data_IF_649673270645
#
_entry.id   IF_649673270645
#
_cell.length_a   1.000
_cell.length_b   1.000
_cell.length_c   1.000
_cell.angle_alpha   90.00
_cell.angle_beta   90.00
_cell.angle_gamma   90.00
#
_symmetry.space_group_name_H-M   'P 1'
#
loop_
_entity.id
_entity.type
_entity.pdbx_description
1 polymer ?
#
# COMPACT_ATOMS: atom_id res chain seq x y z
N UNK A 1 -1.27 18.40 -45.88
CA UNK A 1 -0.36 17.10 -45.46
C UNK A 1 -0.90 17.06 -43.31
N UNK A 2 -1.67 16.36 -43.05
CA UNK A 2 -1.57 16.67 -41.54
C UNK A 2 -1.88 14.71 -41.89
N UNK A 3 -1.01 13.62 -41.90
CA UNK A 3 -1.33 12.85 -41.60
C UNK A 3 -1.53 12.39 -40.14
N UNK A 4 -2.77 12.23 -39.98
CA UNK A 4 -3.63 11.50 -39.26
C UNK A 4 -2.54 9.97 -38.63
N UNK A 5 -1.33 10.40 -37.68
CA UNK A 5 -0.65 9.29 -37.13
C UNK A 5 -1.60 8.27 -36.47
N UNK A 6 -1.71 7.37 -37.46
CA UNK A 6 -2.23 5.97 -37.19
C UNK A 6 -1.39 5.89 -35.68
N UNK A 7 -1.74 5.84 -34.59
CA UNK A 7 -0.68 6.01 -33.34
C UNK A 7 0.34 4.43 -33.48
N UNK A 8 1.47 4.21 -33.41
CA UNK A 8 1.93 3.07 -33.53
C UNK A 8 1.79 2.53 -31.75
N UNK A 9 1.07 1.87 -32.06
CA UNK A 9 0.62 1.12 -30.53
C UNK A 9 2.35 0.79 -30.12
N UNK A 10 2.83 1.84 -28.78
CA UNK A 10 4.25 1.46 -28.32
C UNK A 10 4.26 0.05 -27.85
N UNK A 11 5.15 -0.71 -28.49
CA UNK A 11 4.95 -2.08 -28.24
C UNK A 11 4.98 -2.26 -27.10
N UNK A 12 6.10 -1.84 -25.75
CA UNK A 12 5.39 -1.69 -24.29
C UNK A 12 4.63 -1.50 -23.95
N UNK A 13 3.74 -0.44 -24.38
CA UNK A 13 2.64 -0.07 -23.68
C UNK A 13 1.48 -1.33 -24.18
N UNK A 14 1.57 -1.76 -25.32
CA UNK A 14 0.83 -2.89 -25.64
C UNK A 14 0.74 -3.78 -24.83
N UNK A 15 2.19 -4.30 -24.49
CA UNK A 15 2.68 -5.54 -23.43
C UNK A 15 1.94 -5.29 -22.13
N UNK A 16 2.12 -4.16 -21.44
CA UNK A 16 1.15 -3.93 -20.17
C UNK A 16 -0.05 -4.19 -20.39
N UNK A 17 -0.92 -3.75 -21.76
CA UNK A 17 -2.19 -3.68 -22.31
C UNK A 17 -2.81 -5.27 -22.05
N UNK A 18 -1.91 -6.20 -22.53
CA UNK A 18 -1.79 -7.60 -22.54
C UNK A 18 -1.71 -8.56 -21.47
N UNK A 19 -1.02 -8.03 -20.58
CA UNK A 19 -0.43 -8.58 -19.31
C UNK A 19 -1.39 -8.13 -18.40
N UNK A 20 -2.24 -6.93 -18.57
CA UNK A 20 -3.69 -6.84 -17.74
C UNK A 20 -4.61 -7.73 -18.07
N UNK A 21 -4.92 -7.75 -19.33
CA UNK A 21 -6.07 -8.61 -20.19
C UNK A 21 -5.99 -9.96 -19.69
N UNK A 22 -4.84 -10.26 -19.73
CA UNK A 22 -4.50 -11.80 -19.29
C UNK A 22 -4.80 -12.35 -17.95
N UNK A 23 -4.78 -11.22 -17.15
CA UNK A 23 -4.65 -11.22 -15.54
C UNK A 23 -5.81 -11.31 -15.17
N UNK A 24 -7.15 -10.86 -16.02
CA UNK A 24 -8.73 -10.52 -15.99
C UNK A 24 -8.92 -12.01 -16.57
N UNK A 25 -8.39 -12.92 -17.03
CA UNK A 25 -8.97 -14.17 -17.62
C UNK A 25 -9.37 -15.11 -16.36
N UNK A 26 -10.17 -15.86 -16.80
CA UNK A 26 -10.74 -17.04 -16.04
C UNK A 26 -9.64 -18.18 -15.80
N UNK A 27 -8.97 -18.47 -16.42
CA UNK A 27 -7.57 -19.27 -16.48
C UNK A 27 -6.07 -18.47 -16.46
N UNK A 28 -5.47 -19.37 -15.44
CA UNK A 28 -3.50 -18.80 -16.26
C UNK A 28 -3.39 -19.24 -17.17
N UNK A 29 -2.38 -18.36 -18.15
CA UNK A 29 -1.77 -18.43 -19.20
C UNK A 29 -1.26 -19.60 -19.55
N UNK A 30 -0.80 -20.30 -20.60
CA UNK A 30 0.41 -21.05 -20.64
C UNK A 30 1.55 -20.79 -20.65
N UNK A 31 2.45 -21.49 -20.46
CA UNK A 31 3.96 -21.01 -19.93
C UNK A 31 4.62 -20.54 -21.72
N UNK A 32 4.14 -21.07 -22.54
CA UNK A 32 4.63 -20.66 -24.06
C UNK A 32 4.41 -19.17 -24.07
N UNK A 33 2.85 -18.73 -23.79
CA UNK A 33 2.29 -17.24 -24.08
C UNK A 33 3.31 -16.74 -23.07
N UNK A 34 3.34 -17.31 -21.95
CA UNK A 34 4.59 -16.15 -20.81
C UNK A 34 5.89 -15.94 -21.54
N UNK A 35 6.46 -17.30 -21.86
CA UNK A 35 7.79 -17.36 -22.50
C UNK A 35 8.08 -16.14 -23.60
N UNK A 36 7.12 -16.39 -24.18
CA UNK A 36 7.20 -15.46 -25.37
C UNK A 36 6.85 -13.56 -25.02
N UNK A 37 5.96 -13.33 -24.10
CA UNK A 37 5.82 -12.16 -23.05
C UNK A 37 7.57 -11.69 -22.87
N UNK A 38 7.95 -12.83 -22.26
CA UNK A 38 9.50 -12.83 -21.69
C UNK A 38 10.59 -12.53 -22.87
N UNK A 39 11.04 -13.17 -23.72
CA UNK A 39 11.58 -12.48 -25.24
C UNK A 39 11.51 -11.16 -25.72
N UNK A 40 9.98 -10.41 -25.49
CA UNK A 40 9.80 -9.17 -25.82
C UNK A 40 10.10 -8.26 -25.17
N UNK A 41 10.20 -8.41 -23.66
CA UNK A 41 11.10 -7.75 -22.52
C UNK A 41 12.32 -7.97 -22.68
N UNK A 42 12.89 -8.89 -22.96
CA UNK A 42 14.10 -8.95 -23.60
C UNK A 42 15.07 -8.69 -24.71
N UNK A 43 13.93 -8.82 -25.98
CA UNK A 43 14.09 -8.05 -27.09
C UNK A 43 14.15 -6.30 -26.23
N UNK A 44 13.64 -5.64 -25.58
CA UNK A 44 13.90 -4.33 -25.00
C UNK A 44 12.39 -3.33 -25.56
N UNK A 45 11.29 -4.53 -25.23
CA UNK A 45 10.04 -3.69 -25.64
C UNK A 45 9.75 -2.60 -24.98
N UNK A 46 10.46 -2.11 -23.35
CA UNK A 46 10.33 -1.17 -22.52
C UNK A 46 11.68 -0.28 -23.01
N UNK A 47 12.53 -0.38 -22.86
CA UNK A 47 13.54 0.12 -23.55
C UNK A 47 13.58 2.19 -23.88
N UNK A 48 12.71 2.31 -24.72
CA UNK A 48 12.04 3.62 -25.12
C UNK A 48 10.95 4.25 -24.70
N UNK A 49 10.31 3.13 -24.01
CA UNK A 49 9.21 3.83 -22.77
C UNK A 49 9.39 5.03 -21.64
N UNK A 50 8.86 5.44 -22.44
CA UNK A 50 9.00 7.09 -21.30
C UNK A 50 8.45 6.20 -19.77
N UNK A 51 8.80 6.71 -18.47
CA UNK A 51 7.57 6.09 -17.58
C UNK A 51 6.45 6.95 -17.63
N UNK A 52 6.68 8.07 -17.82
CA UNK A 52 5.22 9.06 -17.48
C UNK A 52 4.44 8.37 -18.27
N UNK A 53 4.30 7.74 -19.92
CA UNK A 53 3.68 6.78 -20.61
C UNK A 53 3.13 5.90 -19.93
N UNK A 54 4.02 4.90 -19.06
CA UNK A 54 3.67 3.54 -18.04
C UNK A 54 2.89 3.77 -17.61
N UNK A 55 3.03 4.86 -16.72
CA UNK A 55 1.98 4.87 -15.82
C UNK A 55 0.70 4.55 -15.92
N UNK A 56 -0.31 5.71 -17.12
CA UNK A 56 -1.52 5.16 -17.35
C UNK A 56 -1.91 3.81 -17.69
N UNK A 57 -0.98 3.19 -18.30
CA UNK A 57 -1.30 1.77 -18.52
C UNK A 57 -1.50 0.92 -17.47
N UNK A 58 -0.15 1.20 -15.97
CA UNK A 58 0.03 0.41 -14.99
C UNK A 58 -0.56 0.84 -14.46
N UNK A 59 -1.60 2.03 -14.48
CA UNK A 59 -2.58 2.77 -13.28
C UNK A 59 -3.87 1.63 -13.47
N UNK A 60 -4.13 1.60 -14.85
CA UNK A 60 -5.00 0.83 -15.25
C UNK A 60 -5.36 -0.29 -14.65
N UNK A 61 -4.39 -1.05 -14.97
CA UNK A 61 -4.04 -2.57 -14.91
C UNK A 61 -3.98 -2.62 -13.08
N UNK A 62 -3.54 -1.83 -12.50
CA UNK A 62 -3.57 -2.04 -10.98
C UNK A 62 -5.05 -1.32 -10.52
N UNK A 63 -6.11 -0.89 -11.46
CA UNK A 63 -7.26 -0.63 -11.18
C UNK A 63 -8.31 -1.37 -11.12
N UNK A 64 -7.76 -2.31 -12.22
CA UNK A 64 -8.45 -3.42 -12.55
C UNK A 64 -8.90 -4.85 -11.52
N UNK A 65 -9.49 -5.57 -11.59
CA UNK A 65 -10.27 -6.86 -11.12
C UNK A 65 -9.22 -7.38 -10.27
N UNK A 66 -8.09 -7.80 -11.06
CA UNK A 66 -7.04 -9.17 -10.69
C UNK A 66 -5.45 -8.06 -10.52
N UNK A 67 -5.10 -7.39 -10.03
CA UNK A 67 -3.88 -6.24 -10.10
C UNK A 67 -2.76 -7.17 -9.40
N UNK A 68 -3.34 -8.02 -8.21
CA UNK A 68 -2.02 -9.00 -8.32
C UNK A 68 -1.39 -10.42 -9.11
N UNK A 69 -2.43 -10.80 -9.89
CA UNK A 69 -2.36 -11.67 -10.89
C UNK A 69 -1.60 -11.02 -12.21
N UNK A 70 -2.61 -9.58 -12.63
CA UNK A 70 -0.96 -8.41 -13.32
C UNK A 70 0.19 -8.62 -12.87
N UNK A 71 0.55 -8.45 -11.54
CA UNK A 71 2.08 -8.27 -10.95
C UNK A 71 2.31 -8.94 -10.94
N UNK A 72 1.91 -10.33 -10.67
CA UNK A 72 2.50 -11.71 -10.70
C UNK A 72 3.48 -12.05 -11.73
N UNK A 73 2.47 -11.85 -13.12
CA UNK A 73 2.66 -11.86 -14.95
C UNK A 73 3.89 -11.03 -15.10
N UNK A 74 4.07 -9.42 -14.93
CA UNK A 74 4.97 -8.87 -14.95
C UNK A 74 5.91 -9.19 -14.26
N UNK A 75 6.26 -9.75 -13.20
CA UNK A 75 7.52 -10.39 -12.50
C UNK A 75 8.26 -11.27 -13.07
N UNK A 76 7.04 -12.44 -13.32
CA UNK A 76 7.36 -13.83 -14.21
C UNK A 76 7.93 -13.20 -15.42
N UNK A 77 7.54 -12.47 -16.55
CA UNK A 77 8.13 -11.87 -17.49
C UNK A 77 9.42 -10.94 -17.67
N UNK A 78 9.56 -10.76 -16.49
CA UNK A 78 10.62 -9.62 -16.30
C UNK A 78 10.93 -8.57 -16.54
N UNK A 79 9.58 -7.73 -16.94
CA UNK A 79 8.85 -6.26 -16.80
C UNK A 79 9.07 -5.11 -15.76
N UNK A 80 8.60 -6.01 -14.65
CA UNK A 80 8.30 -5.39 -13.09
C UNK A 80 9.55 -4.80 -13.14
N UNK A 81 10.91 -5.75 -13.11
CA UNK A 81 12.23 -5.01 -13.24
C UNK A 81 12.67 -3.53 -13.30
N UNK A 82 12.06 -3.65 -14.90
CA UNK A 82 12.08 -2.28 -15.56
C UNK A 82 11.43 -0.93 -15.41
N UNK A 83 10.07 -1.65 -14.63
CA UNK A 83 9.25 -0.62 -14.45
C UNK A 83 9.33 0.09 -13.10
N UNK A 84 9.39 -0.74 -11.95
CA UNK A 84 9.69 -0.70 -10.69
C UNK A 84 10.59 -1.86 -9.74
N UNK A 85 11.71 -1.93 -9.86
CA UNK A 85 12.73 -2.19 -10.05
C UNK A 85 12.48 -3.02 -8.14
N UNK A 86 12.09 -1.62 -7.30
CA UNK A 86 11.99 -1.45 -5.89
C UNK A 86 11.06 -2.52 -5.44
N UNK A 87 9.83 -2.67 -6.23
CA UNK A 87 8.92 -3.46 -5.92
C UNK A 87 9.17 -4.67 -6.77
N UNK A 88 10.02 -5.08 -7.65
CA UNK A 88 10.21 -6.49 -8.16
C UNK A 88 11.09 -7.38 -6.90
N UNK A 89 12.13 -6.42 -6.53
CA UNK A 89 13.05 -6.51 -5.18
C UNK A 89 12.29 -7.13 -3.97
N UNK A 90 10.75 -7.10 -4.00
CA UNK A 90 10.18 -7.58 -2.82
C UNK A 90 10.02 -8.88 -3.11
N UNK A 91 9.82 -9.58 -4.10
CA UNK A 91 9.90 -10.99 -4.43
C UNK A 91 11.16 -11.69 -3.50
N UNK A 92 10.76 -12.88 -3.25
CA UNK A 92 11.47 -13.48 -2.51
C UNK A 92 11.92 -13.15 -1.12
N UNK A 93 11.63 -11.83 -0.60
CA UNK A 93 11.99 -11.10 1.07
C UNK A 93 10.99 -11.75 1.83
N UNK A 94 11.52 -12.39 2.87
CA UNK A 94 10.29 -12.91 4.12
C UNK A 94 10.30 -11.96 4.76
N UNK A 95 8.80 -11.92 5.11
CA UNK A 95 8.51 -10.99 6.19
C UNK A 95 7.32 -12.22 7.26
N UNK A 96 7.32 -11.70 8.50
CA UNK A 96 7.47 -12.55 9.25
C UNK A 96 5.38 -12.39 9.28
N UNK A 97 4.82 -13.74 9.62
CA UNK A 97 3.30 -14.08 9.74
C UNK A 97 3.33 -14.76 10.79
N UNK A 98 2.32 -14.88 11.07
CA UNK A 98 2.16 -15.98 12.33
C UNK A 98 2.21 -17.20 11.99
N UNK A 99 1.52 -18.13 11.22
CA UNK A 99 1.58 -19.52 10.23
C UNK A 99 1.29 -19.27 8.73
N UNK A 100 2.16 -19.56 7.61
CA UNK A 100 3.97 -20.47 7.84
C UNK A 100 4.35 -18.69 9.04
N UNK A 101 5.80 -19.53 9.71
CA UNK A 101 6.12 -18.04 10.34
C UNK A 101 6.93 -17.08 9.40
N UNK A 102 6.70 -17.38 8.57
CA UNK A 102 7.14 -16.03 7.10
C UNK A 102 6.59 -16.32 6.06
N UNK A 103 6.24 -15.30 5.63
CA UNK A 103 5.75 -15.33 3.90
C UNK A 103 6.49 -14.39 2.85
N UNK A 104 6.05 -14.45 1.57
CA UNK A 104 7.19 -13.69 0.76
C UNK A 104 6.35 -12.08 0.57
N UNK A 105 7.11 -11.10 0.53
CA UNK A 105 6.65 -10.10 0.73
C UNK A 105 5.76 -9.84 -0.89
N UNK A 106 6.73 -9.89 -1.93
CA UNK A 106 5.76 -9.82 -3.61
C UNK A 106 4.26 -10.46 -3.34
N UNK A 107 4.48 -11.53 -2.64
CA UNK A 107 3.16 -12.69 -2.91
C UNK A 107 2.11 -11.82 -2.00
N UNK A 108 2.33 -11.41 -0.59
CA UNK A 108 1.75 -10.40 0.27
C UNK A 108 1.39 -9.17 -0.79
N UNK A 109 1.97 -8.67 -1.50
CA UNK A 109 1.68 -7.25 -1.96
C UNK A 109 0.36 -7.66 -3.33
N UNK A 110 0.86 -8.46 -3.53
CA UNK A 110 -0.29 -9.38 -4.63
C UNK A 110 -1.36 -9.91 -4.23
N UNK A 111 -1.54 -10.50 -2.96
CA UNK A 111 -2.88 -10.39 -2.49
C UNK A 111 -3.37 -9.41 -2.16
N UNK A 112 -3.01 -8.30 -1.11
CA UNK A 112 -3.14 -7.00 -0.74
C UNK A 112 -3.99 -6.14 -1.58
N UNK A 113 -3.49 -6.32 -3.05
CA UNK A 113 -4.00 -5.28 -4.10
C UNK A 113 -5.17 -6.48 -4.75
N UNK A 114 -5.27 -7.60 -4.22
CA UNK A 114 -6.39 -8.50 -4.88
C UNK A 114 -7.43 -7.68 -3.99
N UNK A 115 -7.28 -7.98 -2.60
CA UNK A 115 -8.15 -7.45 -1.49
C UNK A 115 -8.50 -6.04 -1.40
N UNK A 116 -7.15 -5.46 -2.05
CA UNK A 116 -8.05 -3.76 -2.60
C UNK A 116 -9.09 -3.71 -3.74
N UNK A 117 -8.69 -4.69 -4.56
CA UNK A 117 -10.14 -4.71 -5.42
C UNK A 117 -11.45 -5.10 -5.04
N UNK A 118 -11.26 -6.19 -4.63
CA UNK A 118 -12.10 -6.90 -3.93
C UNK A 118 -13.45 -5.81 -3.82
N UNK A 119 -13.11 -4.75 -2.90
CA UNK A 119 -13.49 -3.63 -2.27
C UNK A 119 -13.61 -2.31 -2.89
N UNK A 120 -13.51 -2.18 -4.16
CA UNK A 120 -13.10 -1.32 -5.13
C UNK A 120 -12.38 0.22 -4.28
N UNK A 121 -11.04 -0.14 -3.81
CA UNK A 121 -10.25 0.76 -3.06
C UNK A 121 -9.36 1.37 -3.86
N UNK A 122 -10.00 3.15 -3.79
CA UNK A 122 -9.03 3.73 -4.55
C UNK A 122 -7.73 3.60 -5.01
N UNK A 123 -7.17 4.35 -5.96
CA UNK A 123 -5.98 4.58 -6.54
C UNK A 123 -5.02 5.04 -5.49
N UNK A 124 -5.24 5.73 -4.73
CA UNK A 124 -4.60 5.72 -3.56
C UNK A 124 -4.21 4.72 -2.84
N UNK A 125 -4.79 4.51 -2.00
CA UNK A 125 -4.91 2.90 -1.41
C UNK A 125 -3.95 1.81 -1.71
N UNK A 126 -4.20 1.73 -3.45
CA UNK A 126 -3.50 0.24 -4.21
C UNK A 126 -2.40 0.88 -4.36
N UNK A 127 -2.04 1.96 -5.13
CA UNK A 127 -0.70 2.55 -4.78
C UNK A 127 0.02 2.66 -3.10
N UNK A 128 -0.01 3.13 -2.52
CA UNK A 128 0.18 2.98 -1.17
C UNK A 128 0.18 1.12 -1.26
N UNK A 129 -0.17 0.34 -1.18
CA UNK A 129 0.06 -0.67 -0.98
C UNK A 129 0.71 -1.68 -1.58
N UNK A 130 0.82 -0.95 -3.05
CA UNK A 130 1.61 -1.31 -3.86
C UNK A 130 3.66 -0.73 -3.59
N UNK A 131 3.36 -0.11 -2.92
CA UNK A 131 5.07 0.43 -2.31
C UNK A 131 5.29 0.80 -0.85
N UNK A 132 4.10 0.54 0.09
CA UNK A 132 4.92 1.05 1.52
C UNK A 132 5.97 -0.37 1.56
N UNK A 133 6.09 -1.42 1.42
CA UNK A 133 7.36 -2.05 1.99
C UNK A 133 8.30 -2.00 0.82
N UNK A 134 8.54 -1.19 0.05
CA UNK A 134 9.90 -1.16 -0.50
C UNK A 134 11.32 -0.88 0.06
N UNK A 135 10.88 -0.12 1.35
CA UNK A 135 12.09 -0.42 2.40
C UNK A 135 12.80 -1.66 2.49
N UNK A 136 12.29 -2.69 2.30
CA UNK A 136 12.18 -4.24 2.79
C UNK A 136 13.13 -5.00 2.05
N UNK A 137 12.82 -4.05 1.15
CA UNK A 137 13.55 -5.15 -0.16
C UNK A 137 15.23 -5.48 0.07
N UNK A 138 15.59 -4.47 0.16
CA UNK A 138 17.57 -4.81 0.43
C UNK A 138 17.37 -5.31 1.94
N UNK A 139 16.95 -5.57 2.85
CA UNK A 139 16.99 -5.92 4.24
C UNK A 139 18.20 -6.85 4.41
N UNK A 140 19.58 -5.97 5.13
CA UNK A 140 20.41 -7.45 5.67
C UNK A 140 19.81 -8.51 6.34
N UNK A 141 20.68 -9.85 5.67
CA UNK A 141 19.84 -10.87 5.81
C UNK A 141 20.23 -11.58 7.90
N UNK A 142 21.25 -10.98 7.92
CA UNK A 142 20.85 -10.68 9.67
C UNK A 142 20.08 -10.13 10.72
N UNK A 143 19.21 -9.66 9.65
CA UNK A 143 18.00 -8.59 10.63
C UNK A 143 16.79 -9.35 9.40
N UNK A 144 16.56 -10.17 9.23
CA UNK A 144 15.46 -11.00 8.56
C UNK A 144 15.12 -11.62 9.55
N UNK A 145 13.18 -11.63 9.69
CA UNK A 145 12.69 -11.03 8.72
C UNK A 145 11.94 -9.74 9.70
N UNK A 146 13.07 -8.86 10.42
CA UNK A 146 12.34 -7.73 11.51
C UNK A 146 12.70 -6.23 10.63
N UNK A 147 13.35 -6.34 9.60
CA UNK A 147 13.56 -5.10 8.09
C UNK A 147 14.23 -4.42 9.54
N UNK A 148 15.13 -4.04 9.90
CA UNK A 148 15.55 -2.68 10.72
C UNK A 148 15.29 -1.40 9.80
N UNK A 149 14.78 -0.33 10.32
CA UNK A 149 15.37 0.83 9.50
C UNK A 149 14.59 1.04 8.17
N UNK A 150 13.25 0.18 7.92
CA UNK A 150 12.97 -0.21 6.39
C UNK A 150 12.18 1.42 5.98
N UNK A 151 11.82 1.75 7.20
CA UNK A 151 11.08 3.33 7.06
C UNK A 151 11.73 4.16 6.51
N UNK A 152 13.82 4.50 6.99
CA UNK A 152 14.49 5.13 6.50
C UNK A 152 14.53 5.40 5.15
N UNK A 153 14.84 3.39 4.88
CA UNK A 153 14.90 3.11 3.23
C UNK A 153 14.01 3.45 1.82
N UNK A 154 12.71 3.73 2.95
CA UNK A 154 11.69 3.25 2.22
C UNK A 154 10.83 4.81 1.86
N UNK A 155 10.77 5.88 2.61
CA UNK A 155 10.22 7.06 1.89
C UNK A 155 11.40 8.05 1.18
N UNK A 156 12.70 7.53 0.96
CA UNK A 156 13.23 8.46 -0.36
C UNK A 156 12.79 7.40 -1.49
N UNK A 157 12.75 6.31 -1.83
CA UNK A 157 12.21 5.05 -2.72
C UNK A 157 10.83 5.33 -3.15
N UNK A 158 9.68 5.63 -1.92
CA UNK A 158 8.69 6.28 -2.29
C UNK A 158 8.45 7.74 -3.14
N UNK A 159 8.97 8.15 -2.71
CA UNK A 159 9.47 9.26 -3.47
C UNK A 159 9.95 9.49 -4.45
N UNK A 160 10.81 8.88 -5.02
CA UNK A 160 11.71 8.40 -6.29
C UNK A 160 10.50 7.63 -7.66
N UNK A 161 9.94 6.78 -6.71
CA UNK A 161 8.81 5.93 -7.71
C UNK A 161 7.84 6.77 -7.94
N UNK A 162 7.23 7.43 -7.09
CA UNK A 162 6.04 9.15 -7.69
C UNK A 162 6.59 10.09 -8.55
N UNK A 163 7.92 10.17 -8.01
CA UNK A 163 8.25 11.39 -9.00
C UNK A 163 8.42 10.53 -10.49
N UNK A 164 8.92 9.55 -10.86
CA UNK A 164 9.37 8.69 -11.98
C UNK A 164 7.85 8.20 -12.44
N UNK A 165 6.84 7.96 -11.76
CA UNK A 165 6.12 7.66 -12.48
C UNK A 165 4.80 8.63 -12.58
N UNK A 166 5.06 9.67 -12.44
CA UNK A 166 4.03 11.25 -11.82
C UNK A 166 2.96 10.73 -11.30
N UNK A 167 3.08 9.83 -10.41
CA UNK A 167 1.92 9.24 -9.94
C UNK A 167 0.99 10.17 -8.87
N UNK A 168 -0.05 10.72 -8.69
CA UNK A 168 -0.80 11.72 -7.83
C UNK A 168 -0.94 11.89 -6.91
N UNK A 169 -0.67 13.46 -6.06
CA UNK A 169 -0.32 13.54 -4.83
C UNK A 169 -0.70 12.74 -3.60
N UNK A 170 -1.94 12.45 -3.55
CA UNK A 170 -2.45 11.75 -2.32
C UNK A 170 -2.30 10.40 -2.44
N UNK A 171 -1.77 9.53 -3.75
CA UNK A 171 -0.98 8.32 -3.78
C UNK A 171 0.32 8.38 -2.81
N UNK A 172 0.96 9.58 -3.32
CA UNK A 172 2.41 9.82 -2.59
C UNK A 172 2.22 9.87 -0.97
N UNK A 173 0.54 10.68 -0.73
CA UNK A 173 1.02 11.24 0.61
C UNK A 173 0.38 9.95 1.52
N UNK A 174 -0.65 9.00 0.82
CA UNK A 174 -0.90 8.00 1.49
C UNK A 174 -0.05 6.99 1.76
N UNK A 175 1.09 6.53 0.28
CA UNK A 175 1.92 5.72 0.51
C UNK A 175 3.24 6.22 1.77
N UNK A 176 3.30 7.58 1.85
CA UNK A 176 4.28 7.43 2.72
C UNK A 176 3.80 7.26 4.33
N UNK A 177 2.24 8.10 4.33
CA UNK A 177 1.72 7.57 5.42
C UNK A 177 1.58 6.46 5.99
N UNK A 178 0.97 5.26 5.37
CA UNK A 178 1.45 3.85 5.12
C UNK A 178 2.60 3.20 5.41
N UNK A 179 3.47 3.80 5.06
CA UNK A 179 5.07 3.38 5.52
C UNK A 179 5.21 3.43 6.79
N UNK A 180 4.65 4.63 7.16
CA UNK A 180 4.92 4.93 8.88
C UNK A 180 3.97 4.63 9.81
N UNK A 181 2.94 4.38 9.56
CA UNK A 181 1.39 3.79 10.55
C UNK A 181 1.12 2.67 10.06
N UNK A 182 0.88 2.14 9.44
CA UNK A 182 0.35 0.07 8.75
C UNK A 182 0.62 -0.02 9.93
N UNK A 183 2.09 -0.39 9.79
CA UNK A 183 2.51 -1.34 11.24
C UNK A 183 2.50 -1.21 12.56
N UNK A 184 2.14 0.26 12.81
CA UNK A 184 1.70 0.98 14.05
C UNK A 184 0.01 0.58 14.49
N UNK A 185 -0.58 0.30 13.49
CA UNK A 185 -2.05 0.60 13.68
C UNK A 185 -2.56 -1.04 14.04
N UNK A 186 -1.56 -1.87 13.04
CA UNK A 186 -1.71 -3.76 13.21
C UNK A 186 -1.08 -3.77 15.01
N UNK A 187 -0.43 -3.01 15.58
CA UNK A 187 -0.55 -3.24 16.71
C UNK A 187 -0.89 -2.35 17.97
N UNK A 188 -1.87 -1.76 17.45
CA UNK A 188 -2.91 -1.00 19.07
C UNK A 188 -3.53 -2.24 19.80
N UNK A 189 -3.33 -1.64 21.02
CA UNK A 189 -4.08 -2.39 21.83
C UNK A 189 -4.90 -1.10 22.78
N UNK A 190 -5.93 -2.03 23.49
CA UNK A 190 -6.90 -0.97 24.22
C UNK A 190 -6.04 -0.12 25.71
N UNK A 191 -4.75 -0.67 26.10
CA UNK A 191 -4.13 -0.14 26.88
C UNK A 191 -3.39 0.86 26.79
N UNK A 192 -3.71 1.58 25.58
CA UNK A 192 -2.52 2.44 25.35
C UNK A 192 -3.53 3.46 24.44
N UNK A 193 -4.25 4.38 25.49
CA UNK A 193 -5.12 4.81 24.95
C UNK A 193 -3.79 6.13 24.52
N UNK A 194 -2.99 7.16 24.62
CA UNK A 194 -2.40 8.40 24.35
C UNK A 194 -1.72 7.70 23.00
N UNK A 195 -0.68 6.62 23.03
CA UNK A 195 -0.49 6.53 21.52
C UNK A 195 -1.77 6.30 20.73
N UNK A 196 -2.80 5.71 21.19
CA UNK A 196 -3.92 5.77 19.94
C UNK A 196 -4.74 7.10 19.42
N UNK A 197 -4.15 8.31 20.47
CA UNK A 197 -4.69 9.12 20.39
C UNK A 197 -3.80 10.14 19.31
N UNK A 198 -2.08 9.90 20.06
CA UNK A 198 -1.36 10.20 18.63
C UNK A 198 -1.77 9.34 17.48
N UNK A 199 -1.86 8.30 17.10
CA UNK A 199 -2.20 7.23 16.05
C UNK A 199 -3.22 8.50 15.13
N UNK A 200 -4.45 8.07 15.74
CA UNK A 200 -5.52 8.98 15.26
C UNK A 200 -5.54 10.39 14.53
N UNK A 201 -4.39 11.16 15.49
CA UNK A 201 -3.96 12.98 15.07
C UNK A 201 -3.34 12.46 13.93
N UNK A 202 -2.38 11.66 13.97
CA UNK A 202 -0.73 11.73 12.87
C UNK A 202 -1.52 11.19 11.32
N UNK A 203 -2.70 10.13 11.39
CA UNK A 203 -3.53 9.58 10.27
C UNK A 203 -4.95 10.42 9.56
N UNK A 204 -4.77 11.59 10.60
CA UNK A 204 -5.95 12.61 10.07
C UNK A 204 -7.47 12.33 10.69
N UNK A 205 -7.52 11.44 11.37
CA UNK A 205 -8.58 10.51 12.03
C UNK A 205 -9.54 11.89 12.51
N UNK A 206 -9.77 13.15 12.78
CA UNK A 206 -10.25 14.30 13.45
C UNK A 206 -10.36 15.22 12.12
N UNK A 207 -9.51 15.59 11.69
CA UNK A 207 -8.99 17.08 10.40
C UNK A 207 -9.47 16.31 8.84
N UNK A 208 -9.06 15.31 8.85
CA UNK A 208 -9.48 14.69 7.48
C UNK A 208 -9.77 13.24 7.48
N UNK A 209 -11.53 13.12 7.94
CA UNK A 209 -11.68 11.67 8.62
C UNK A 209 -11.71 10.77 6.92
N UNK A 210 -12.06 11.47 5.59
CA UNK A 210 -11.84 10.47 4.30
C UNK A 210 -10.45 10.20 3.98
N UNK A 211 -9.27 10.65 4.16
CA UNK A 211 -8.24 10.68 4.46
C UNK A 211 -8.03 9.17 5.36
N UNK A 212 -8.69 8.87 6.57
CA UNK A 212 -8.06 8.27 7.37
C UNK A 212 -8.43 7.14 7.08
N UNK A 213 -10.04 6.85 6.12
CA UNK A 213 -11.00 5.74 6.33
C UNK A 213 -10.22 5.66 4.86
N UNK A 214 -9.44 6.07 4.47
CA UNK A 214 -8.65 5.91 2.89
C UNK A 214 -7.46 4.81 3.42
N UNK A 215 -6.27 5.31 4.38
CA UNK A 215 -5.64 4.68 5.58
C UNK A 215 -6.26 3.28 6.17
N UNK A 216 -7.06 3.37 6.73
CA UNK A 216 -7.73 2.08 7.02
C UNK A 216 -8.22 0.86 6.34
N UNK A 217 -8.65 1.28 4.80
CA UNK A 217 -8.70 0.65 3.71
C UNK A 217 -7.38 -0.33 3.52
N UNK A 218 -5.85 0.77 3.46
CA UNK A 218 -4.98 -0.09 2.84
C UNK A 218 -4.67 -0.93 4.44
N UNK A 219 -4.54 -0.87 5.89
CA UNK A 219 -4.59 -1.70 6.95
C UNK A 219 -5.49 -3.16 7.19
N UNK A 220 -6.45 -2.73 6.73
CA UNK A 220 -7.68 -3.64 5.98
C UNK A 220 -7.18 -4.65 5.04
N UNK A 221 -6.77 -4.28 4.15
CA UNK A 221 -6.26 -4.81 2.84
C UNK A 221 -5.19 -5.81 3.42
N UNK A 222 -3.93 -5.26 3.81
CA UNK A 222 -2.40 -5.57 4.29
C UNK A 222 -2.96 -6.32 5.22
N UNK A 223 -3.93 -6.44 6.36
CA UNK A 223 -4.43 -7.59 6.93
C UNK A 223 -4.83 -8.42 6.54
N UNK A 224 -5.91 -8.86 5.42
CA UNK A 224 -6.52 -9.59 5.08
C UNK A 224 -5.29 -10.43 3.80
N UNK A 225 -4.34 -10.00 3.41
CA UNK A 225 -3.55 -10.75 2.38
C UNK A 225 -2.35 -11.54 3.31
N UNK A 226 -2.34 -11.65 4.63
CA UNK A 226 -1.77 -12.76 5.15
C UNK A 226 -2.39 -13.72 4.92
N UNK A 227 -1.99 -14.82 5.45
CA UNK A 227 -3.03 -16.71 5.15
C UNK A 227 -3.82 -16.53 5.84
N UNK A 228 -5.14 -16.73 5.98
CA UNK A 228 -5.97 -17.29 6.72
C UNK A 228 -6.90 -16.07 7.12
N UNK A 229 -6.48 -14.74 6.70
CA UNK A 229 -7.57 -13.67 6.98
C UNK A 229 -8.01 -13.13 5.71
N UNK A 230 -8.15 -13.73 4.52
CA UNK A 230 -8.81 -13.30 3.03
C UNK A 230 -10.06 -13.01 3.77
N UNK A 231 -10.51 -11.82 3.47
CA UNK A 231 -12.49 -11.13 3.20
C UNK A 231 -12.71 -11.59 5.49
N UNK A 232 -11.41 -11.92 6.10
CA UNK A 232 -11.87 -11.52 7.78
C UNK A 232 -12.04 -9.83 7.91
N UNK A 233 -12.91 -9.35 8.78
CA UNK A 233 -12.38 -8.42 9.78
C UNK A 233 -11.37 -8.25 9.90
N UNK A 234 -10.91 -6.95 9.51
CA UNK A 234 -9.82 -6.38 10.27
C UNK A 234 -9.49 -5.79 11.95
N UNK A 235 -9.68 -6.40 12.95
CA UNK A 235 -9.85 -6.83 14.09
C UNK A 235 -9.59 -5.09 14.74
N UNK A 236 -8.60 -4.74 14.63
CA UNK A 236 -8.19 -3.01 15.26
C UNK A 236 -9.39 -1.71 14.37
N UNK A 237 -9.89 -2.16 13.15
CA UNK A 237 -11.39 -1.39 12.38
C UNK A 237 -11.68 -0.83 13.86
N UNK A 238 -12.72 -1.19 14.26
CA UNK A 238 -13.43 -1.41 15.49
C UNK A 238 -12.99 -1.09 16.43
N UNK A 239 -11.83 -0.77 16.56
CA UNK A 239 -10.98 -0.15 18.18
C UNK A 239 -10.66 0.97 17.76
N UNK A 240 -10.06 1.50 16.44
CA UNK A 240 -9.91 2.53 16.30
C UNK A 240 -10.91 3.71 16.00
N UNK A 241 -12.17 2.95 15.19
CA UNK A 241 -13.56 3.92 15.52
C UNK A 241 -13.77 4.27 16.62
N UNK A 242 -13.62 2.93 17.62
CA UNK A 242 -14.53 3.85 18.96
C UNK A 242 -14.00 4.43 19.80
N UNK A 243 -12.17 4.20 19.74
CA UNK A 243 -11.48 6.06 19.89
C UNK A 243 -11.58 7.02 19.38
N UNK A 244 -11.88 7.01 17.82
CA UNK A 244 -12.12 8.16 17.29
C UNK A 244 -13.13 8.90 17.69
N UNK A 245 -14.23 8.29 17.45
CA UNK A 245 -15.53 8.31 18.32
C UNK A 245 -15.76 8.73 19.36
N UNK A 246 -14.84 8.44 20.45
CA UNK A 246 -14.49 8.95 21.89
C UNK A 246 -13.71 10.52 21.55
N UNK A 247 -13.58 11.06 20.87
CA UNK A 247 -12.79 12.09 20.74
C UNK A 247 -13.98 13.15 19.83
N UNK A 248 -15.07 13.16 19.35
CA UNK A 248 -15.96 13.92 18.88
C UNK A 248 -16.16 14.75 19.87
N UNK A 249 -16.11 16.02 19.30
CA UNK A 249 -16.16 17.00 19.81
C UNK A 249 -15.16 17.76 20.53
N UNK A 250 -13.68 17.18 20.52
CA UNK A 250 -12.62 17.50 21.51
C UNK A 250 -11.58 17.67 19.94
N UNK A 251 -11.92 19.32 19.71
CA UNK A 251 -11.44 19.90 18.39
C UNK A 251 -10.48 20.65 18.84
N UNK A 252 -9.17 20.75 17.55
CA UNK A 252 -8.65 22.11 17.66
C UNK A 252 -8.44 23.26 17.74
N UNK A 253 -8.42 24.05 18.73
CA UNK A 253 -8.73 25.75 18.72
C UNK A 253 -7.95 26.21 17.52
N UNK A 254 -8.59 27.76 17.37
CA UNK A 254 -7.84 28.02 16.01
C UNK A 254 -6.59 28.95 16.34
N UNK A 255 -6.00 28.90 17.06
CA UNK A 255 -4.76 29.13 17.35
C UNK A 255 -4.19 29.29 18.57
N UNK A 256 -4.24 27.54 18.50
CA UNK A 256 -3.27 26.42 19.99
C UNK A 256 -2.05 27.25 20.29
N UNK A 257 -1.71 27.43 21.25
CA UNK A 257 -0.09 27.34 21.60
C UNK A 257 0.02 25.90 22.17
N UNK A 258 1.40 25.75 22.40
CA UNK A 258 1.50 24.77 23.03
C UNK A 258 0.54 23.95 23.74
N UNK A 259 0.63 24.15 24.92
CA UNK A 259 -0.39 24.21 26.34
C UNK A 259 -1.61 23.60 25.61
N UNK A 260 -2.63 24.02 25.09
CA UNK A 260 -3.64 23.81 24.40
C UNK A 260 -3.57 22.88 23.87
N UNK A 261 -2.70 22.06 22.85
CA UNK A 261 -2.45 21.20 22.40
C UNK A 261 -2.24 20.38 23.09
N UNK A 262 -1.41 19.94 24.36
CA UNK A 262 -1.12 19.39 24.97
C UNK A 262 -2.40 19.10 25.77
N UNK A 263 -3.25 19.83 26.53
CA UNK A 263 -4.43 19.63 27.06
C UNK A 263 -5.35 18.72 26.24
N UNK A 264 -5.37 19.62 24.81
CA UNK A 264 -6.35 18.44 23.63
C UNK A 264 -5.82 16.73 23.90
N UNK A 265 -4.38 16.68 23.65
CA UNK A 265 -3.63 15.49 23.52
C UNK A 265 -3.94 14.51 24.76
N UNK A 266 -4.16 14.83 26.30
CA UNK A 266 -4.43 14.30 27.26
C UNK A 266 -6.24 13.98 27.24
N UNK A 267 -6.90 15.56 27.19
CA UNK A 267 -8.20 15.27 26.43
C UNK A 267 -8.88 14.01 25.87
N UNK A 268 -8.07 14.13 24.60
CA UNK A 268 -8.48 12.88 23.89
C UNK A 268 -7.99 11.21 24.29
N UNK A 269 -6.59 11.80 25.12
CA UNK A 269 -6.44 10.04 25.69
C UNK A 269 -6.83 9.52 26.94
N UNK A 270 -7.57 10.31 28.15
CA UNK A 270 -8.99 10.29 28.83
C UNK A 270 -10.07 9.57 28.18
N UNK A 271 -10.45 10.37 27.20
CA UNK A 271 -11.78 9.99 26.26
C UNK A 271 -11.38 8.30 25.34
N UNK A 272 -10.54 8.17 25.16
CA UNK A 272 -10.21 7.01 24.70
C UNK A 272 -9.90 6.19 25.88
N UNK A 273 -9.36 6.27 27.34
CA UNK A 273 -8.94 4.98 27.84
C UNK A 273 -10.64 5.15 28.89
N UNK A 274 -11.54 5.60 28.47
CA UNK A 274 -12.81 5.78 29.12
C UNK A 274 -13.60 4.33 28.14
N UNK A 275 -13.58 5.24 26.70
CA UNK A 275 -14.13 4.45 26.02
C UNK A 275 -13.92 3.18 25.64
N UNK A 276 -12.53 2.80 25.68
CA UNK A 276 -11.85 1.32 25.77
C UNK A 276 -12.17 0.39 26.74
N UNK A 277 -12.28 0.62 27.57
CA UNK A 277 -12.50 0.60 29.42
C UNK A 277 -11.25 -0.04 29.70
N UNK A 278 -10.25 0.78 29.36
CA UNK A 278 -8.71 0.82 29.54
C UNK A 278 -8.27 1.46 30.81
N UNK A 279 -9.33 2.55 31.35
CA UNK A 279 -8.66 2.83 32.91
C UNK A 279 -8.32 1.41 34.03
N UNK A 280 -7.20 1.92 34.26
CA UNK A 280 -6.97 0.39 35.74
C UNK A 280 -8.11 0.59 36.74
N UNK A 281 -8.89 0.36 37.17
CA UNK A 281 -9.83 -0.28 38.61
C UNK A 281 -8.73 0.49 39.54
N UNK A 282 -8.46 1.45 39.97
CA UNK A 282 -7.50 2.04 41.34
C UNK A 282 -8.12 1.22 42.57
#
# INVERSE_FOLDING_TARGET
MNVQSFAQLHPGLGLLRHVALLAEGDGAPDQDELELLAERIDAGFLLDTPPESIWPEFSRGLMGPAPGRMLHYLHEIGALEQILPEVAALHGVPQIAAKPASVDLGALIEAALDEAAKIAAPLSARFALLVKDVGKSDSPREHLPAHYRHVERGAPRILAIAARLDAPADCRALALQALLECERAHRVTKMRAGPVALLLERNGAFDAPERFETFMMVCACDYRAYPGHSGADYPKAALLDAARQACVGLECPDDPDESALEALREARGVAIARALRSCREM
#
